data_IF_887176417140
#
_entry.id   IF_887176417140
#
_cell.length_a   1.000
_cell.length_b   1.000
_cell.length_c   1.000
_cell.angle_alpha   90.00
_cell.angle_beta   90.00
_cell.angle_gamma   90.00
#
_symmetry.space_group_name_H-M   'P 1'
#
loop_
_entity.id
_entity.type
_entity.pdbx_description
1 polymer ?
#
# COMPACT_ATOMS: atom_id res chain seq x y z
N UNK A 1 -56.43 -176.58 -47.72
CA UNK A 1 -56.34 -175.25 -47.73
C UNK A 1 -55.25 -174.63 -48.09
N UNK A 2 -53.79 -175.35 -48.09
CA UNK A 2 -52.93 -174.64 -49.05
C UNK A 2 -52.78 -174.44 -50.30
N UNK A 3 -53.47 -175.05 -51.06
CA UNK A 3 -53.88 -174.52 -52.53
C UNK A 3 -54.48 -173.49 -52.80
N UNK A 4 -55.86 -173.21 -51.95
CA UNK A 4 -56.63 -172.37 -51.73
C UNK A 4 -55.62 -170.55 -51.35
N UNK A 5 -54.72 -171.43 -50.39
CA UNK A 5 -54.02 -170.27 -49.72
C UNK A 5 -52.00 -169.48 -50.94
N UNK A 6 -52.27 -170.60 -51.71
CA UNK A 6 -51.55 -170.15 -52.85
C UNK A 6 -51.86 -169.44 -54.19
N UNK A 7 -53.22 -169.90 -54.42
CA UNK A 7 -53.94 -169.24 -55.69
C UNK A 7 -54.11 -167.76 -55.39
N UNK A 8 -54.88 -167.27 -53.75
CA UNK A 8 -54.88 -166.20 -53.27
C UNK A 8 -53.69 -165.11 -52.83
N UNK A 9 -52.47 -165.67 -52.89
CA UNK A 9 -51.00 -164.90 -52.62
C UNK A 9 -51.11 -164.76 -54.27
N UNK A 10 -50.82 -165.90 -54.95
CA UNK A 10 -50.34 -165.57 -56.92
C UNK A 10 -51.37 -164.36 -56.67
N UNK A 11 -52.95 -164.71 -56.64
CA UNK A 11 -53.92 -163.37 -57.02
C UNK A 11 -53.32 -162.36 -56.61
N UNK A 12 -53.59 -161.92 -55.20
CA UNK A 12 -52.81 -160.78 -54.92
C UNK A 12 -51.27 -160.39 -55.18
N UNK A 13 -50.24 -160.96 -55.32
CA UNK A 13 -49.28 -160.53 -56.19
C UNK A 13 -49.87 -160.09 -57.71
N UNK A 14 -50.57 -160.72 -58.19
CA UNK A 14 -50.86 -160.48 -59.72
C UNK A 14 -51.57 -159.00 -59.85
N UNK A 15 -52.30 -158.76 -59.07
CA UNK A 15 -53.10 -157.45 -58.48
C UNK A 15 -52.07 -156.11 -57.72
N UNK A 16 -51.14 -156.80 -57.00
CA UNK A 16 -50.19 -155.89 -56.39
C UNK A 16 -49.23 -155.34 -57.57
N UNK A 17 -48.58 -156.38 -58.38
CA UNK A 17 -48.09 -156.36 -59.59
C UNK A 17 -48.70 -155.27 -60.63
N UNK A 18 -50.01 -155.78 -60.61
CA UNK A 18 -50.79 -154.67 -61.87
C UNK A 18 -51.26 -153.33 -61.42
N UNK A 19 -51.28 -153.26 -60.05
CA UNK A 19 -51.63 -151.74 -59.91
C UNK A 19 -49.97 -151.17 -59.61
N UNK A 20 -48.32 -151.54 -59.17
CA UNK A 20 -47.48 -151.14 -59.53
C UNK A 20 -47.10 -150.84 -60.78
N UNK A 21 -47.72 -151.35 -61.82
CA UNK A 21 -47.54 -151.32 -63.64
C UNK A 21 -48.32 -149.83 -63.70
N UNK A 22 -49.63 -149.61 -62.94
CA UNK A 22 -50.23 -148.65 -63.80
C UNK A 22 -50.37 -147.31 -62.76
N UNK A 23 -50.00 -147.15 -61.34
CA UNK A 23 -50.21 -146.42 -60.16
C UNK A 23 -49.00 -145.51 -60.65
N UNK A 24 -48.20 -145.44 -61.31
CA UNK A 24 -47.07 -144.61 -61.96
C UNK A 24 -48.16 -143.58 -63.03
N UNK A 25 -48.73 -144.12 -63.89
CA UNK A 25 -48.93 -143.44 -65.12
C UNK A 25 -50.42 -142.89 -64.34
N UNK A 26 -51.35 -143.45 -63.65
CA UNK A 26 -52.71 -142.53 -63.23
C UNK A 26 -52.01 -141.57 -62.13
N UNK A 27 -51.13 -141.24 -61.63
CA UNK A 27 -50.64 -140.50 -61.07
C UNK A 27 -49.68 -139.47 -61.35
N UNK A 28 -49.22 -139.76 -62.30
CA UNK A 28 -48.55 -138.85 -63.62
C UNK A 28 -49.82 -137.94 -64.35
N UNK A 29 -51.14 -138.57 -64.66
CA UNK A 29 -52.16 -138.33 -65.15
C UNK A 29 -53.23 -136.96 -64.37
N UNK A 30 -53.05 -137.70 -62.76
CA UNK A 30 -53.87 -137.20 -61.92
C UNK A 30 -52.89 -135.24 -61.70
N UNK A 31 -51.70 -135.65 -61.64
CA UNK A 31 -50.97 -134.47 -61.06
C UNK A 31 -50.63 -133.36 -62.40
N UNK A 32 -50.93 -134.18 -63.42
CA UNK A 32 -50.94 -133.21 -64.70
C UNK A 32 -52.41 -132.55 -64.97
N UNK A 33 -53.28 -133.04 -64.77
CA UNK A 33 -54.89 -132.72 -64.61
C UNK A 33 -55.25 -131.63 -62.90
N UNK A 34 -54.45 -132.35 -61.78
CA UNK A 34 -54.69 -131.09 -61.18
C UNK A 34 -53.89 -129.55 -61.03
N UNK A 35 -52.71 -129.46 -61.66
CA UNK A 35 -51.45 -129.26 -62.20
C UNK A 35 -52.61 -128.09 -63.52
N UNK A 36 -52.92 -128.27 -64.27
CA UNK A 36 -54.15 -127.93 -65.20
C UNK A 36 -55.23 -127.08 -64.88
N UNK A 37 -55.64 -127.79 -63.86
CA UNK A 37 -56.54 -127.31 -62.87
C UNK A 37 -56.63 -126.17 -61.85
N UNK A 38 -55.29 -126.56 -61.12
CA UNK A 38 -54.98 -125.06 -60.34
C UNK A 38 -54.43 -123.36 -60.94
N UNK A 39 -53.67 -124.04 -62.49
CA UNK A 39 -53.23 -123.14 -63.34
C UNK A 39 -54.47 -122.51 -64.16
N UNK A 40 -55.84 -123.19 -64.37
CA UNK A 40 -56.99 -122.55 -64.78
C UNK A 40 -57.85 -121.99 -63.89
N UNK A 41 -57.42 -121.87 -63.03
CA UNK A 41 -58.05 -121.34 -61.49
C UNK A 41 -57.34 -120.39 -60.70
N UNK A 42 -56.67 -120.34 -61.25
CA UNK A 42 -55.29 -119.49 -60.30
C UNK A 42 -55.15 -118.03 -61.47
N UNK A 43 -55.65 -116.43 -61.23
CA UNK A 43 -55.38 -115.86 -62.10
C UNK A 43 -54.39 -115.32 -62.66
N UNK A 44 -52.84 -116.07 -62.35
CA UNK A 44 -51.76 -115.98 -62.59
C UNK A 44 -51.04 -116.53 -63.09
N UNK A 45 -49.95 -116.41 -64.14
CA UNK A 45 -49.03 -117.48 -64.81
C UNK A 45 -47.64 -117.63 -64.05
N UNK A 46 -47.20 -118.82 -63.91
CA UNK A 46 -46.03 -118.76 -63.31
C UNK A 46 -44.91 -118.07 -63.85
N UNK A 47 -44.80 -117.16 -65.01
CA UNK A 47 -43.71 -116.49 -65.52
C UNK A 47 -44.21 -114.78 -64.39
N UNK A 48 -45.31 -114.62 -64.24
CA UNK A 48 -46.28 -113.72 -63.71
C UNK A 48 -45.88 -114.40 -61.79
N UNK A 49 -45.75 -114.88 -61.42
CA UNK A 49 -45.31 -115.40 -60.02
C UNK A 49 -44.16 -115.13 -59.59
N UNK A 50 -43.20 -115.11 -60.85
CA UNK A 50 -41.92 -114.86 -61.08
C UNK A 50 -41.53 -112.88 -60.60
N UNK A 51 -41.93 -112.97 -62.06
CA UNK A 51 -42.37 -111.12 -61.97
C UNK A 51 -42.73 -110.23 -60.30
N UNK A 52 -43.43 -111.20 -60.43
CA UNK A 52 -44.11 -110.05 -59.05
C UNK A 52 -43.52 -110.64 -57.42
N UNK A 53 -42.83 -112.09 -57.26
CA UNK A 53 -41.33 -111.71 -56.79
C UNK A 53 -40.35 -111.44 -56.77
N UNK A 54 -39.79 -110.57 -57.83
CA UNK A 54 -38.78 -110.19 -58.32
C UNK A 54 -39.37 -108.56 -58.38
N UNK A 55 -40.46 -107.96 -58.35
CA UNK A 55 -41.46 -106.84 -57.73
C UNK A 55 -41.19 -106.63 -56.47
N UNK A 56 -41.27 -107.38 -55.97
CA UNK A 56 -41.42 -107.29 -54.40
C UNK A 56 -39.90 -107.34 -53.99
N UNK A 57 -38.79 -107.57 -54.19
CA UNK A 57 -37.77 -108.06 -54.27
C UNK A 57 -37.36 -106.26 -54.59
N UNK A 58 -37.22 -106.36 -55.70
CA UNK A 58 -36.90 -104.58 -56.53
C UNK A 58 -37.62 -103.32 -55.15
N UNK A 59 -38.78 -103.77 -54.61
CA UNK A 59 -39.51 -102.72 -54.30
C UNK A 59 -38.96 -102.93 -52.47
N UNK A 60 -38.70 -104.07 -52.40
CA UNK A 60 -37.76 -103.64 -50.85
C UNK A 60 -36.41 -103.53 -50.75
N UNK A 61 -35.91 -103.85 -52.28
CA UNK A 61 -34.50 -102.85 -52.44
C UNK A 61 -34.64 -101.90 -52.98
N UNK A 62 -35.27 -101.11 -53.26
CA UNK A 62 -35.30 -99.23 -53.38
C UNK A 62 -35.78 -98.53 -51.85
N UNK A 63 -37.08 -99.65 -50.99
CA UNK A 63 -37.74 -98.92 -50.23
C UNK A 63 -36.56 -98.74 -48.83
N UNK A 64 -35.46 -100.12 -48.84
CA UNK A 64 -34.26 -100.03 -48.40
C UNK A 64 -32.97 -98.78 -48.39
N UNK A 65 -33.13 -98.77 -49.78
CA UNK A 65 -32.31 -97.93 -50.40
C UNK A 65 -32.45 -96.36 -50.08
N UNK A 66 -34.21 -96.22 -50.14
CA UNK A 66 -34.77 -94.90 -49.73
C UNK A 66 -34.62 -94.67 -48.46
N UNK A 67 -34.28 -95.60 -47.49
CA UNK A 67 -34.37 -95.05 -46.02
C UNK A 67 -33.09 -94.97 -45.80
N UNK A 68 -31.86 -95.92 -46.34
CA UNK A 68 -30.77 -95.63 -46.31
C UNK A 68 -30.02 -94.23 -46.58
N UNK A 69 -30.74 -93.72 -47.60
CA UNK A 69 -30.28 -92.35 -47.98
C UNK A 69 -31.12 -91.40 -47.16
N UNK A 70 -32.58 -91.54 -46.69
CA UNK A 70 -33.00 -90.67 -45.61
C UNK A 70 -32.11 -90.96 -44.24
N UNK A 71 -31.65 -91.68 -43.76
CA UNK A 71 -30.75 -91.91 -42.65
C UNK A 71 -29.20 -91.02 -43.21
N UNK A 72 -28.79 -91.17 -43.99
CA UNK A 72 -27.61 -90.54 -44.54
C UNK A 72 -27.98 -89.38 -44.29
N UNK A 73 -28.93 -88.45 -44.99
CA UNK A 73 -29.32 -86.88 -44.99
C UNK A 73 -29.70 -86.43 -43.40
N UNK A 74 -30.42 -87.61 -43.18
CA UNK A 74 -30.77 -87.23 -41.30
C UNK A 74 -29.64 -87.04 -40.76
N UNK A 75 -28.70 -87.87 -40.59
CA UNK A 75 -27.93 -87.98 -39.72
C UNK A 75 -26.19 -86.44 -40.38
N UNK A 76 -25.91 -86.56 -41.69
CA UNK A 76 -25.04 -84.98 -42.32
C UNK A 76 -26.36 -83.81 -41.67
N UNK A 77 -27.42 -83.62 -41.82
CA UNK A 77 -28.15 -82.48 -40.75
C UNK A 77 -27.87 -82.75 -39.66
N UNK A 78 -28.02 -83.62 -39.00
CA UNK A 78 -27.42 -83.74 -37.15
C UNK A 78 -26.14 -83.23 -37.46
N UNK A 79 -25.13 -83.81 -38.08
CA UNK A 79 -23.81 -83.27 -38.17
C UNK A 79 -23.71 -81.65 -38.15
N UNK A 80 -24.62 -81.35 -39.18
CA UNK A 80 -24.17 -79.71 -39.42
C UNK A 80 -24.97 -79.04 -38.19
N UNK A 81 -26.35 -79.54 -37.42
CA UNK A 81 -26.61 -78.77 -36.56
C UNK A 81 -25.51 -78.88 -35.28
N UNK A 82 -24.93 -80.12 -35.04
CA UNK A 82 -23.99 -79.90 -34.14
C UNK A 82 -22.52 -79.08 -34.28
N UNK A 83 -21.99 -78.97 -35.46
CA UNK A 83 -21.43 -78.15 -36.35
C UNK A 83 -21.48 -76.70 -35.89
N UNK A 84 -22.85 -76.09 -36.31
CA UNK A 84 -23.52 -74.98 -35.50
C UNK A 84 -24.15 -74.71 -34.45
N UNK A 85 -24.20 -75.78 -33.59
CA UNK A 85 -24.72 -75.58 -32.20
C UNK A 85 -23.27 -75.40 -31.29
N UNK A 86 -21.87 -75.68 -32.17
CA UNK A 86 -20.55 -75.56 -31.49
C UNK A 86 -20.35 -74.41 -31.54
N UNK A 87 -20.47 -73.72 -33.21
CA UNK A 87 -20.31 -72.33 -33.30
C UNK A 87 -20.88 -71.69 -32.50
N UNK A 88 -21.94 -71.60 -32.33
CA UNK A 88 -22.75 -70.74 -30.70
C UNK A 88 -22.56 -70.62 -29.57
N UNK A 89 -22.16 -71.79 -29.34
CA UNK A 89 -21.21 -72.37 -27.92
C UNK A 89 -20.04 -71.29 -28.37
N UNK A 90 -19.38 -71.77 -28.95
CA UNK A 90 -18.04 -70.78 -29.07
C UNK A 90 -18.20 -68.92 -29.06
N UNK A 91 -19.28 -68.77 -29.74
CA UNK A 91 -19.74 -67.66 -30.07
C UNK A 91 -20.12 -66.48 -28.47
N UNK A 92 -21.11 -67.64 -27.91
CA UNK A 92 -21.21 -67.29 -26.92
C UNK A 92 -20.22 -67.19 -25.22
N UNK A 93 -19.15 -67.90 -25.44
CA UNK A 93 -18.16 -68.25 -24.75
C UNK A 93 -16.91 -66.70 -25.18
N UNK A 94 -16.82 -66.35 -26.51
CA UNK A 94 -16.63 -65.41 -26.34
C UNK A 94 -17.27 -63.98 -25.65
N UNK A 95 -18.68 -63.82 -26.28
CA UNK A 95 -19.34 -62.60 -25.99
C UNK A 95 -19.63 -62.61 -24.51
N UNK A 96 -19.18 -63.82 -23.31
CA UNK A 96 -19.14 -63.80 -22.26
C UNK A 96 -17.79 -63.25 -21.33
N UNK A 97 -16.74 -63.68 -22.06
CA UNK A 97 -15.35 -62.77 -21.91
C UNK A 97 -15.87 -61.35 -22.33
N UNK A 98 -15.63 -61.01 -23.42
CA UNK A 98 -16.28 -59.62 -23.08
C UNK A 98 -16.92 -58.48 -22.09
N UNK A 99 -18.13 -59.17 -22.12
CA UNK A 99 -19.12 -59.04 -21.01
C UNK A 99 -18.45 -59.40 -19.69
N UNK A 100 -17.46 -59.83 -19.46
CA UNK A 100 -17.16 -59.80 -17.99
C UNK A 100 -16.08 -58.96 -18.13
N UNK A 101 -15.22 -59.10 -19.52
CA UNK A 101 -14.09 -57.20 -19.32
C UNK A 101 -14.71 -56.35 -19.17
N UNK A 102 -16.08 -56.07 -20.32
CA UNK A 102 -16.57 -54.86 -19.75
C UNK A 102 -16.82 -54.60 -19.21
N UNK A 103 -17.89 -55.65 -17.65
CA UNK A 103 -17.87 -54.94 -16.53
C UNK A 103 -17.04 -54.83 -15.54
N UNK A 104 -15.39 -55.48 -15.66
CA UNK A 104 -14.50 -55.05 -14.91
C UNK A 104 -14.08 -53.51 -15.36
N UNK A 105 -14.24 -53.49 -16.35
CA UNK A 105 -13.70 -52.02 -17.07
C UNK A 105 -14.55 -50.72 -16.24
N UNK A 106 -16.27 -51.93 -16.22
CA UNK A 106 -17.31 -50.59 -15.89
C UNK A 106 -16.76 -50.46 -14.55
N UNK A 107 -16.51 -51.52 -13.77
CA UNK A 107 -16.09 -51.18 -11.59
C UNK A 107 -14.89 -50.53 -11.75
N UNK A 108 -13.96 -50.88 -12.66
CA UNK A 108 -12.97 -49.77 -12.35
C UNK A 108 -13.37 -48.16 -12.52
N UNK A 109 -13.81 -47.81 -13.71
CA UNK A 109 -14.49 -46.66 -13.65
C UNK A 109 -15.41 -45.97 -13.01
N UNK A 110 -15.97 -46.84 -12.41
CA UNK A 110 -17.27 -46.86 -11.01
C UNK A 110 -16.06 -46.16 -9.78
N UNK A 111 -14.90 -47.07 -9.99
CA UNK A 111 -14.14 -46.83 -8.60
C UNK A 111 -13.32 -45.54 -8.83
N UNK A 112 -12.86 -45.28 -9.80
CA UNK A 112 -12.12 -43.61 -10.31
C UNK A 112 -13.17 -42.70 -10.12
N UNK A 113 -14.56 -42.64 -10.66
CA UNK A 113 -15.40 -41.68 -10.32
C UNK A 113 -15.40 -41.50 -9.18
N UNK A 114 -15.91 -42.47 -8.01
CA UNK A 114 -16.40 -42.28 -6.85
C UNK A 114 -14.76 -41.80 -5.85
N UNK A 115 -13.74 -42.49 -6.33
CA UNK A 115 -12.05 -41.73 -5.69
C UNK A 115 -12.16 -40.20 -6.35
N UNK A 116 -12.94 -39.99 -7.60
CA UNK A 116 -13.06 -38.08 -8.25
C UNK A 116 -13.46 -37.68 -7.56
N UNK A 117 -15.10 -37.56 -7.36
CA UNK A 117 -15.76 -36.97 -6.09
C UNK A 117 -15.45 -36.53 -5.10
N UNK A 118 -14.97 -37.77 -4.20
CA UNK A 118 -14.08 -37.36 -2.87
C UNK A 118 -13.10 -36.67 -3.18
N UNK A 119 -12.14 -36.48 -4.21
CA UNK A 119 -11.45 -35.07 -4.32
C UNK A 119 -11.69 -34.18 -4.55
N UNK A 120 -12.76 -34.03 -5.77
CA UNK A 120 -13.63 -32.66 -5.81
C UNK A 120 -14.38 -32.41 -4.16
N UNK A 121 -14.96 -33.32 -3.43
CA UNK A 121 -15.36 -32.75 -1.86
C UNK A 121 -14.01 -31.76 -1.23
N UNK A 122 -13.20 -33.01 -1.32
CA UNK A 122 -11.89 -32.05 -0.69
C UNK A 122 -11.42 -30.64 -1.51
N UNK A 123 -11.34 -30.79 -2.95
CA UNK A 123 -10.98 -29.26 -2.72
C UNK A 123 -11.93 -28.67 -3.05
N UNK A 124 -13.42 -28.80 -2.88
CA UNK A 124 -14.45 -27.58 -2.14
C UNK A 124 -13.75 -27.23 -0.21
N UNK A 125 -13.65 -28.25 0.20
CA UNK A 125 -13.51 -27.78 1.47
C UNK A 125 -12.05 -27.04 1.35
N UNK A 126 -11.38 -27.53 0.71
CA UNK A 126 -9.99 -26.53 0.70
C UNK A 126 -9.91 -25.34 0.49
N UNK A 127 -10.92 -25.11 -0.92
CA UNK A 127 -11.23 -23.94 -1.50
C UNK A 127 -12.19 -22.88 -0.04
N UNK A 128 -12.77 -23.56 0.36
CA UNK A 128 -13.95 -22.68 1.39
C UNK A 128 -12.64 -22.31 2.61
N UNK A 129 -11.80 -23.05 2.96
CA UNK A 129 -10.64 -22.86 3.91
C UNK A 129 -9.62 -21.56 3.45
N UNK A 130 -9.44 -22.04 2.23
CA UNK A 130 -8.84 -20.81 1.70
C UNK A 130 -9.69 -19.08 1.39
N UNK A 131 -10.78 -19.52 1.06
CA UNK A 131 -11.58 -18.14 1.07
C UNK A 131 -11.66 -17.47 2.44
N UNK A 132 -11.97 -18.43 3.42
CA UNK A 132 -12.24 -17.70 5.12
C UNK A 132 -10.34 -17.18 5.43
N UNK A 133 -9.71 -18.50 5.09
CA UNK A 133 -8.27 -17.48 5.56
C UNK A 133 -8.07 -16.08 4.90
N UNK A 134 -8.29 -16.43 3.47
CA UNK A 134 -8.36 -14.46 2.86
C UNK A 134 -8.81 -13.45 2.89
N UNK A 135 -10.09 -13.88 3.46
CA UNK A 135 -11.12 -13.21 4.55
C UNK A 135 -10.60 -12.80 5.92
N UNK A 136 -9.97 -13.23 6.61
CA UNK A 136 -9.56 -13.19 7.53
C UNK A 136 -7.64 -12.08 7.75
N UNK A 137 -7.59 -12.65 6.37
CA UNK A 137 -5.71 -12.01 6.51
C UNK A 137 -6.21 -10.34 5.92
N UNK A 138 -7.71 -9.99 4.81
CA UNK A 138 -8.08 -8.88 4.51
C UNK A 138 -8.45 -8.14 5.44
N UNK A 139 -9.30 -8.73 6.69
CA UNK A 139 -9.29 -8.31 7.76
C UNK A 139 -8.25 -7.68 8.65
N UNK A 140 -7.22 -8.33 8.82
CA UNK A 140 -5.79 -8.31 9.43
C UNK A 140 -5.27 -6.64 8.97
N UNK A 141 -5.24 -7.01 7.56
CA UNK A 141 -4.67 -6.13 6.45
C UNK A 141 -5.16 -4.18 6.96
N UNK A 142 -6.51 -4.52 7.27
CA UNK A 142 -7.31 -3.54 7.17
C UNK A 142 -7.36 -3.00 8.70
N UNK A 143 -6.73 -3.74 10.03
CA UNK A 143 -6.72 -3.60 11.33
C UNK A 143 -4.70 -3.11 11.11
N UNK A 144 -4.10 -3.30 10.40
CA UNK A 144 -3.19 -2.83 9.97
C UNK A 144 -2.88 -1.46 9.50
N UNK A 145 -3.56 -1.59 8.57
CA UNK A 145 -3.63 -0.05 7.92
C UNK A 145 -4.10 1.05 9.33
N UNK A 146 -5.42 0.58 9.61
CA UNK A 146 -6.10 1.85 11.01
C UNK A 146 -5.28 1.58 12.20
N UNK A 147 -4.13 0.94 12.65
CA UNK A 147 -3.57 0.76 13.50
C UNK A 147 -1.91 1.76 13.21
N UNK A 148 -1.78 1.60 11.66
CA UNK A 148 -0.37 2.60 11.33
C UNK A 148 -1.48 4.12 11.49
N UNK A 149 -2.39 4.59 10.64
CA UNK A 149 -2.98 5.47 10.75
C UNK A 149 -3.09 5.88 12.42
N UNK A 150 -3.32 5.39 13.38
CA UNK A 150 -3.36 5.52 14.46
C UNK A 150 -1.91 6.11 15.18
N UNK A 151 -0.85 4.81 14.71
CA UNK A 151 0.52 5.39 14.99
C UNK A 151 0.86 6.79 14.12
N UNK A 152 0.54 6.78 13.32
CA UNK A 152 1.18 8.16 12.50
C UNK A 152 0.25 9.56 13.17
N UNK A 153 -0.85 9.47 13.42
CA UNK A 153 -1.43 10.52 14.18
C UNK A 153 -1.03 10.60 15.50
N UNK A 154 -0.40 9.75 16.30
CA UNK A 154 0.33 9.74 17.45
C UNK A 154 1.34 10.38 17.35
N UNK A 155 2.64 10.46 16.47
CA UNK A 155 3.84 10.42 16.25
C UNK A 155 3.61 11.90 15.56
N UNK A 156 3.08 12.33 15.25
CA UNK A 156 2.69 13.76 14.69
C UNK A 156 2.11 14.20 15.78
N UNK A 157 1.16 14.23 16.43
CA UNK A 157 0.64 14.55 17.84
C UNK A 157 1.80 14.77 18.93
N UNK A 158 2.99 13.66 19.10
CA UNK A 158 3.67 13.82 20.05
C UNK A 158 4.84 15.08 19.21
N UNK A 159 5.42 14.63 17.88
CA UNK A 159 6.52 15.87 17.17
C UNK A 159 5.74 17.17 17.07
N UNK A 160 4.46 17.57 17.08
CA UNK A 160 3.99 18.97 17.38
C UNK A 160 4.51 19.12 19.21
N UNK A 161 3.76 18.18 19.27
CA UNK A 161 3.80 18.62 21.29
C UNK A 161 5.62 18.85 21.49
N UNK A 162 6.54 18.24 21.23
CA UNK A 162 8.00 18.20 20.97
C UNK A 162 8.04 19.66 20.69
N UNK A 163 7.62 20.25 19.16
CA UNK A 163 8.04 21.62 18.77
C UNK A 163 7.18 22.47 19.82
N UNK A 164 6.52 22.31 20.31
CA UNK A 164 5.81 23.25 21.77
C UNK A 164 6.46 23.24 22.51
N UNK A 165 6.92 21.86 23.33
CA UNK A 165 8.00 22.34 24.44
C UNK A 165 9.14 23.02 24.51
N UNK A 166 9.62 22.90 23.25
CA UNK A 166 10.72 23.22 22.91
C UNK A 166 10.46 25.27 22.56
N UNK A 167 9.34 25.44 21.85
CA UNK A 167 8.80 26.89 22.19
C UNK A 167 9.13 27.36 23.14
N UNK A 168 8.24 26.85 24.03
CA UNK A 168 8.22 26.89 25.70
C UNK A 168 9.15 27.12 26.14
N UNK A 169 10.85 26.63 25.71
CA UNK A 169 11.61 26.62 26.66
C UNK A 169 12.34 28.18 25.77
N UNK A 170 12.15 28.03 24.69
CA UNK A 170 12.39 29.30 23.99
C UNK A 170 11.93 30.75 24.92
N UNK A 171 10.93 30.61 25.14
CA UNK A 171 10.18 31.46 26.05
C UNK A 171 10.61 31.93 27.36
N UNK A 172 10.77 30.90 27.83
CA UNK A 172 11.72 30.24 29.81
C UNK A 172 12.42 31.07 29.57
N UNK A 173 13.20 30.64 28.37
CA UNK A 173 14.95 30.97 28.08
C UNK A 173 15.30 32.96 27.83
N UNK A 174 14.17 33.63 26.90
CA UNK A 174 14.10 34.77 26.92
C UNK A 174 13.55 35.77 28.03
N UNK A 175 12.29 35.21 29.04
CA UNK A 175 11.90 35.48 30.21
C UNK A 175 13.19 35.88 31.03
N UNK A 176 13.80 34.47 31.25
CA UNK A 176 14.95 34.21 32.05
C UNK A 176 15.98 35.32 32.00
N UNK A 177 16.34 35.78 30.81
CA UNK A 177 17.17 36.53 30.26
C UNK A 177 16.62 38.15 30.47
N UNK A 178 15.42 38.57 30.10
CA UNK A 178 14.66 40.10 30.42
C UNK A 178 14.64 39.61 32.19
N UNK A 179 14.40 39.16 33.00
CA UNK A 179 14.75 39.09 34.30
C UNK A 179 15.83 39.20 34.62
N UNK A 180 17.04 38.48 33.71
CA UNK A 180 18.38 39.09 34.41
C UNK A 180 19.00 40.26 33.93
N UNK A 181 18.62 41.30 33.10
CA UNK A 181 18.85 42.47 31.92
C UNK A 181 17.49 43.16 33.74
N UNK A 182 16.62 42.97 33.88
CA UNK A 182 16.16 44.34 34.85
C UNK A 182 16.54 43.67 35.99
N UNK A 183 16.92 42.75 36.56
CA UNK A 183 18.06 42.67 37.87
C UNK A 183 19.30 43.51 37.51
N UNK A 184 19.52 43.49 36.35
CA UNK A 184 20.80 44.30 36.90
C UNK A 184 20.21 45.92 36.35
N UNK A 185 19.64 46.39 35.21
CA UNK A 185 19.15 47.94 35.46
C UNK A 185 18.66 48.19 36.94
N UNK A 186 17.93 47.46 37.59
CA UNK A 186 17.46 47.10 39.34
C UNK A 186 18.70 47.76 40.07
N UNK A 187 19.94 46.71 39.87
CA UNK A 187 21.22 46.82 40.93
C UNK A 187 21.64 48.49 40.53
N UNK A 188 21.58 48.74 39.02
CA UNK A 188 22.14 50.21 38.32
C UNK A 188 21.34 51.27 38.98
N UNK A 189 20.28 51.16 38.87
CA UNK A 189 19.94 52.35 39.38
C UNK A 189 19.56 52.41 41.18
N UNK A 190 19.73 51.37 41.86
CA UNK A 190 19.82 51.11 43.22
C UNK A 190 21.32 52.06 43.26
N UNK A 191 22.10 51.75 43.15
CA UNK A 191 23.67 52.16 42.63
C UNK A 191 23.55 53.76 42.56
N UNK A 192 22.89 54.58 41.09
CA UNK A 192 22.61 55.87 41.13
C UNK A 192 22.04 56.48 41.87
N UNK A 193 21.09 55.58 42.96
CA UNK A 193 20.11 56.10 43.94
C UNK A 193 21.19 56.69 44.73
N UNK A 194 21.89 55.65 45.79
CA UNK A 194 22.99 55.72 46.35
C UNK A 194 24.09 56.85 45.76
N UNK A 195 23.91 56.58 44.97
CA UNK A 195 25.40 57.87 44.78
C UNK A 195 24.67 59.35 44.55
N UNK A 196 23.55 59.29 44.25
CA UNK A 196 23.17 60.59 44.26
C UNK A 196 22.59 60.69 45.86
N UNK A 197 22.19 60.09 46.58
CA UNK A 197 21.93 60.23 47.96
C UNK A 197 22.84 60.56 48.90
N UNK A 198 24.15 60.18 48.36
CA UNK A 198 25.41 60.34 49.15
C UNK A 198 26.07 61.91 48.24
N UNK A 199 25.25 61.97 47.09
CA UNK A 199 25.58 63.42 46.46
C UNK A 199 24.90 64.44 47.07
N UNK A 200 23.35 64.09 47.60
CA UNK A 200 22.96 64.95 47.65
C UNK A 200 22.76 65.23 49.20
N UNK A 201 23.97 64.58 50.10
CA UNK A 201 23.94 64.65 51.57
C UNK A 201 25.29 65.78 51.30
N UNK A 202 26.59 65.18 50.60
CA UNK A 202 27.70 65.83 50.15
C UNK A 202 26.78 67.60 50.24
N UNK A 203 26.05 67.72 49.14
CA UNK A 203 25.42 68.56 48.55
C UNK A 203 25.32 69.80 50.13
N UNK A 204 24.08 69.16 50.78
CA UNK A 204 23.44 69.62 51.96
C UNK A 204 24.54 70.17 52.82
N UNK A 205 25.38 69.11 53.22
CA UNK A 205 27.07 69.27 54.13
C UNK A 205 27.52 70.55 53.87
N UNK A 206 27.55 70.74 52.54
CA UNK A 206 28.73 71.87 51.76
C UNK A 206 27.61 72.94 51.87
N UNK A 207 26.37 73.01 51.50
CA UNK A 207 25.44 73.93 51.74
C UNK A 207 25.59 74.77 53.48
N UNK A 208 25.17 73.64 54.58
CA UNK A 208 25.51 73.90 55.44
C UNK A 208 27.05 74.61 55.95
N UNK A 209 28.04 74.15 55.65
CA UNK A 209 29.04 74.82 55.70
C UNK A 209 29.38 76.23 55.06
N UNK A 210 28.58 76.49 54.05
CA UNK A 210 28.80 77.61 53.28
C UNK A 210 28.05 78.74 53.82
N UNK A 211 26.35 78.54 54.57
CA UNK A 211 25.48 79.12 55.63
C UNK A 211 26.09 79.39 56.89
N UNK A 212 27.27 78.49 57.26
CA UNK A 212 28.14 79.09 58.41
C UNK A 212 29.21 79.91 58.24
N UNK A 213 30.01 79.87 56.82
CA UNK A 213 30.91 80.47 56.58
C UNK A 213 29.61 81.94 56.01
N UNK A 214 28.57 82.26 55.44
CA UNK A 214 27.80 83.66 55.30
C UNK A 214 27.64 84.06 56.85
N UNK A 215 27.25 83.22 57.48
CA UNK A 215 27.00 83.73 58.87
C UNK A 215 27.67 84.16 59.96
N UNK A 216 29.16 83.74 59.72
CA UNK A 216 30.85 84.17 59.66
C UNK A 216 30.94 85.48 59.45
N UNK A 217 30.59 85.78 57.95
CA UNK A 217 30.78 86.97 57.26
C UNK A 217 29.55 88.42 57.89
N UNK A 218 28.49 87.50 58.14
CA UNK A 218 27.68 88.59 58.23
C UNK A 218 27.77 88.90 59.75
N UNK A 219 28.14 88.06 60.90
CA UNK A 219 28.55 88.58 62.07
C UNK A 219 29.80 89.40 62.04
N UNK A 220 30.87 89.87 60.85
CA UNK A 220 32.14 90.04 60.30
C UNK A 220 31.40 91.96 60.14
N UNK A 221 30.47 91.40 59.41
CA UNK A 221 29.33 92.64 58.86
C UNK A 221 29.12 93.59 59.79
N UNK A 222 28.49 92.90 60.42
CA UNK A 222 27.88 93.56 61.88
C UNK A 222 29.21 94.71 62.72
N UNK A 223 30.30 93.33 62.93
CA UNK A 223 31.32 94.00 63.86
C UNK A 223 31.71 94.97 62.90
N UNK A 224 31.66 95.38 61.82
CA UNK A 224 32.40 96.25 61.05
C UNK A 224 31.64 97.53 60.98
N UNK A 225 30.07 97.56 60.55
CA UNK A 225 29.19 98.33 60.96
C UNK A 225 29.40 99.28 62.37
N UNK A 226 29.31 98.04 63.33
CA UNK A 226 29.17 98.76 65.04
C UNK A 226 30.76 99.18 64.49
N UNK A 227 31.91 98.85 64.33
CA UNK A 227 32.94 99.72 64.64
C UNK A 227 32.57 100.75 63.66
N UNK A 228 32.04 101.23 62.73
CA UNK A 228 31.88 102.21 61.73
C UNK A 228 31.07 103.19 63.02
N UNK A 229 29.59 102.45 63.29
CA UNK A 229 28.92 103.55 64.24
C UNK A 229 29.77 104.26 65.35
N UNK A 230 30.75 103.40 65.50
CA UNK A 230 31.51 104.20 67.18
C UNK A 230 32.46 104.98 66.59
N UNK A 231 33.22 104.84 65.13
CA UNK A 231 33.71 105.98 64.55
C UNK A 231 32.76 107.08 64.34
N UNK A 232 31.69 106.80 63.84
CA UNK A 232 30.93 108.03 63.49
C UNK A 232 30.47 108.73 64.38
N UNK A 233 30.12 107.86 65.22
CA UNK A 233 30.02 108.52 66.93
C UNK A 233 30.91 109.23 67.61
N UNK A 234 32.04 108.73 67.72
CA UNK A 234 33.54 109.35 67.99
C UNK A 234 33.72 110.93 66.87
N UNK A 235 33.28 110.78 65.40
CA UNK A 235 33.14 111.86 65.00
C UNK A 235 32.63 112.98 65.04
N UNK A 236 31.08 112.21 65.52
CA UNK A 236 29.96 113.10 66.28
C UNK A 236 30.18 113.98 67.46
N UNK A 237 30.73 113.01 68.38
CA UNK A 237 31.67 113.74 69.37
C UNK A 237 32.63 114.91 68.81
N UNK A 238 33.63 114.59 68.06
CA UNK A 238 34.64 115.49 67.74
C UNK A 238 34.13 116.82 66.81
N UNK A 239 32.70 116.25 65.86
CA UNK A 239 31.83 117.58 65.70
C UNK A 239 31.32 118.14 66.52
N UNK A 240 30.81 117.58 67.41
CA UNK A 240 30.36 118.36 69.05
C UNK A 240 31.38 119.22 69.95
N UNK A 241 32.73 118.25 70.20
CA UNK A 241 33.88 118.92 70.20
C UNK A 241 34.04 120.56 69.56
N UNK A 242 34.14 120.08 68.02
CA UNK A 242 33.98 121.72 67.55
C UNK A 242 33.41 122.55 67.32
N UNK A 243 32.22 122.08 67.97
CA UNK A 243 30.76 123.32 68.42
C UNK A 243 30.93 123.30 69.85
N UNK A 244 31.59 123.11 70.40
CA UNK A 244 31.94 124.00 71.96
C UNK A 244 33.50 124.86 71.83
N UNK A 245 34.08 124.50 70.93
CA UNK A 245 35.13 124.90 70.38
C UNK A 245 35.26 126.38 69.56
N UNK A 246 33.81 126.61 68.95
CA UNK A 246 34.14 127.55 68.15
C UNK A 246 33.20 128.66 68.50
N UNK A 247 33.11 128.98 70.02
CA UNK A 247 32.74 130.15 70.71
C UNK A 247 34.41 131.06 71.22
N UNK A 248 34.92 131.64 69.96
CA UNK A 248 35.94 132.69 69.68
C UNK A 248 36.47 132.64 68.42
N UNK A 249 36.42 133.46 67.90
CA UNK A 249 36.17 133.89 66.22
C UNK A 249 37.96 134.19 65.68
N UNK A 250 37.98 133.66 65.31
CA UNK A 250 38.65 134.01 63.77
C UNK A 250 39.70 133.54 63.22
N UNK A 251 39.63 132.29 61.63
CA UNK A 251 40.47 132.34 60.20
C UNK A 251 41.96 132.24 60.81
N UNK A 252 42.05 131.06 59.65
CA UNK A 252 42.09 130.59 58.41
C UNK A 252 42.86 129.01 58.74
N UNK A 253 42.70 128.47 57.33
CA UNK A 253 43.18 126.80 56.80
C UNK A 253 42.63 125.63 57.03
N UNK A 254 42.79 125.61 55.16
CA UNK A 254 42.90 124.70 54.88
C UNK A 254 42.11 123.19 54.87
N UNK A 255 41.72 122.59 53.18
CA UNK A 255 41.45 120.80 52.77
C UNK A 255 40.94 119.86 53.04
N UNK A 256 40.35 119.17 52.09
CA UNK A 256 39.59 118.36 51.34
C UNK A 256 38.40 117.47 51.76
N UNK A 257 37.72 118.06 50.78
CA UNK A 257 37.09 116.80 50.43
C UNK A 257 36.06 117.19 49.29
N UNK A 258 36.29 116.26 48.07
CA UNK A 258 36.01 114.98 48.08
C UNK A 258 35.24 115.09 46.77
N UNK A 259 35.74 114.31 45.65
CA UNK A 259 34.50 113.66 44.79
C UNK A 259 34.80 112.68 43.44
N UNK A 260 34.10 111.66 43.56
CA UNK A 260 34.10 110.57 42.73
C UNK A 260 33.71 111.11 41.48
N UNK A 261 34.17 110.52 40.16
CA UNK A 261 33.44 109.28 39.39
C UNK A 261 34.50 110.10 38.27
N UNK A 262 34.06 108.83 37.23
CA UNK A 262 34.35 108.70 35.69
C UNK A 262 35.57 107.95 35.31
N UNK A 263 35.43 106.46 35.04
CA UNK A 263 35.90 105.83 33.83
C UNK A 263 35.30 104.47 33.59
N UNK A 264 33.95 104.38 34.13
CA UNK A 264 33.23 102.77 34.13
C UNK A 264 32.72 102.72 32.32
N UNK A 265 33.09 103.43 31.70
CA UNK A 265 32.66 103.13 30.48
C UNK A 265 32.85 102.32 29.68
N UNK A 266 34.53 102.09 29.54
CA UNK A 266 35.30 100.78 28.75
C UNK A 266 35.13 99.83 28.86
N UNK A 267 34.42 99.51 30.05
CA UNK A 267 33.89 97.49 30.03
C UNK A 267 32.81 97.17 30.18
N UNK A 268 31.90 98.30 29.77
CA UNK A 268 30.67 97.84 29.21
C UNK A 268 30.77 97.47 27.89
N UNK A 269 31.33 98.24 26.62
CA UNK A 269 31.43 97.86 25.47
C UNK A 269 31.67 96.80 24.80
N UNK A 270 33.15 96.79 25.70
CA UNK A 270 33.72 94.92 25.21
C UNK A 270 32.64 93.48 25.63
N UNK A 271 32.36 94.12 27.09
CA UNK A 271 31.50 93.10 27.38
C UNK A 271 29.77 93.10 26.65
N UNK A 272 29.57 93.63 25.46
CA UNK A 272 28.68 93.73 24.24
C UNK A 272 29.55 93.10 23.31
N UNK A 273 30.37 93.75 22.81
CA UNK A 273 31.45 93.27 21.44
C UNK A 273 31.48 91.83 22.03
N UNK A 274 31.67 91.07 23.15
CA UNK A 274 31.88 89.54 22.84
C UNK A 274 30.74 89.24 23.55
N UNK A 275 29.67 89.37 23.42
CA UNK A 275 28.31 89.02 23.68
C UNK A 275 27.23 89.08 22.16
N UNK A 276 27.93 89.75 21.53
CA UNK A 276 27.51 89.75 19.94
C UNK A 276 28.51 88.71 19.17
N UNK A 277 29.70 88.89 19.58
CA UNK A 277 30.51 87.50 18.78
C UNK A 277 30.40 86.31 19.12
N UNK A 278 29.65 86.13 20.80
CA UNK A 278 29.24 84.60 20.79
C UNK A 278 27.47 84.37 20.11
N UNK A 279 26.87 85.08 20.02
CA UNK A 279 25.60 85.17 19.62
C UNK A 279 25.33 85.21 17.61
N UNK A 280 26.70 85.55 16.84
CA UNK A 280 26.85 85.20 15.90
C UNK A 280 27.78 83.81 15.51
N UNK A 281 28.52 83.60 16.85
CA UNK A 281 28.73 81.75 16.62
C UNK A 281 27.57 81.07 16.65
N UNK A 282 26.50 81.42 17.89
CA UNK A 282 25.30 80.22 17.74
C UNK A 282 24.50 80.47 17.09
N UNK A 283 24.44 81.64 15.99
CA UNK A 283 23.58 81.61 14.47
C UNK A 283 24.09 80.86 13.83
N UNK A 284 25.61 81.05 13.67
CA UNK A 284 26.36 79.83 12.66
C UNK A 284 26.16 78.25 12.95
N UNK A 285 25.93 78.12 14.41
CA UNK A 285 26.03 76.56 14.51
C UNK A 285 24.36 76.02 14.88
N UNK A 286 23.33 77.18 14.66
CA UNK A 286 22.04 76.51 14.38
C UNK A 286 21.99 76.49 13.10
N UNK A 287 22.13 77.51 12.24
CA UNK A 287 21.96 76.88 10.74
C UNK A 287 22.98 75.88 10.28
N UNK A 288 24.16 75.61 10.78
CA UNK A 288 24.71 74.09 9.92
C UNK A 288 24.01 72.87 10.66
N UNK A 289 23.39 72.71 11.97
CA UNK A 289 23.06 72.01 12.45
C UNK A 289 21.24 71.93 12.01
N UNK A 290 20.54 72.70 11.01
CA UNK A 290 19.57 72.89 10.43
C UNK A 290 19.94 72.67 9.16
N UNK A 291 20.53 72.54 8.15
CA UNK A 291 21.62 71.59 7.33
C UNK A 291 21.65 70.53 7.63
N UNK A 292 22.46 69.76 8.73
CA UNK A 292 22.84 69.05 9.23
C UNK A 292 21.32 67.53 9.18
N UNK A 293 20.01 68.41 9.81
CA UNK A 293 18.99 67.98 9.53
C UNK A 293 17.93 67.49 8.84
N UNK A 294 18.44 69.11 7.82
CA UNK A 294 17.41 68.86 6.56
C UNK A 294 18.33 67.77 5.46
N UNK A 295 19.74 67.05 5.78
CA UNK A 295 20.55 66.16 5.17
C UNK A 295 19.81 64.84 5.45
N UNK A 296 20.19 64.73 6.59
CA UNK A 296 19.56 63.47 7.35
C UNK A 296 18.24 62.90 6.90
N UNK A 297 17.49 64.27 7.17
CA UNK A 297 15.96 63.82 6.33
C UNK A 297 15.80 63.31 4.92
N UNK A 298 16.88 63.83 4.19
CA UNK A 298 16.72 63.19 2.53
C UNK A 298 17.47 61.72 2.82
N UNK A 299 18.29 61.56 3.18
CA UNK A 299 19.31 60.49 3.39
C UNK A 299 18.02 59.55 4.20
N UNK A 300 17.38 59.74 4.92
CA UNK A 300 16.19 58.85 5.46
C UNK A 300 14.98 58.41 4.12
N UNK A 301 14.64 59.55 3.74
CA UNK A 301 13.60 58.96 2.44
C UNK A 301 14.22 58.13 1.51
N UNK A 302 15.74 58.69 1.32
CA UNK A 302 16.24 57.91 0.49
C UNK A 302 16.66 56.35 0.90
N UNK A 303 16.60 55.83 1.85
CA UNK A 303 16.71 54.52 2.44
C UNK A 303 15.43 54.15 2.61
N UNK A 304 14.35 54.59 2.79
CA UNK A 304 13.06 54.33 2.42
C UNK A 304 12.41 53.97 1.32
N UNK A 305 12.78 54.37 0.42
CA UNK A 305 12.66 54.08 -1.35
C UNK A 305 13.65 53.54 -1.72
N UNK A 306 14.59 53.32 -1.43
CA UNK A 306 15.58 51.88 -1.46
C UNK A 306 15.35 50.37 -1.10
N UNK A 307 14.52 50.53 0.10
CA UNK A 307 14.06 48.97 0.13
C UNK A 307 12.87 48.33 -0.08
N UNK A 308 12.45 48.61 -1.05
CA UNK A 308 10.80 47.92 -1.71
C UNK A 308 11.66 47.58 -2.90
N UNK A 309 12.52 47.80 -3.73
CA UNK A 309 13.57 47.06 -5.07
C UNK A 309 14.20 45.62 -4.71
N UNK A 310 14.31 45.48 -2.95
CA UNK A 310 15.44 44.17 -2.81
C UNK A 310 14.54 42.81 -2.61
N UNK A 311 13.13 43.45 -2.52
CA UNK A 311 11.91 42.42 -2.43
C UNK A 311 11.65 41.64 -3.35
N UNK A 312 11.45 42.13 -4.34
CA UNK A 312 10.83 41.98 -5.89
C UNK A 312 12.35 40.75 -6.56
N UNK A 313 13.43 40.34 -6.01
CA UNK A 313 13.92 39.31 -6.72
C UNK A 313 14.08 37.77 -5.73
N UNK A 314 14.00 37.75 -4.85
CA UNK A 314 13.66 37.06 -4.16
C UNK A 314 12.95 36.26 -4.05
N UNK A 315 11.72 36.02 -4.62
CA UNK A 315 10.63 34.95 -5.32
C UNK A 315 11.63 34.44 -6.46
N UNK A 316 11.96 34.87 -7.32
CA UNK A 316 12.58 34.33 -8.14
C UNK A 316 13.56 33.72 -8.29
N UNK A 317 14.57 33.77 -7.45
CA UNK A 317 15.82 33.30 -7.04
C UNK A 317 15.29 32.01 -6.18
N UNK A 318 14.25 32.39 -5.09
CA UNK A 318 13.87 30.68 -4.91
C UNK A 318 12.80 29.56 -5.71
N UNK A 319 12.36 29.91 -6.85
CA UNK A 319 12.13 29.54 -7.35
C UNK A 319 12.95 28.71 -8.36
N UNK A 320 13.79 29.56 -8.97
CA UNK A 320 14.97 28.96 -9.76
C UNK A 320 15.54 27.76 -9.20
N UNK A 321 15.88 27.92 -7.92
CA UNK A 321 16.60 26.92 -7.12
C UNK A 321 15.98 25.83 -6.75
N UNK A 322 14.34 26.17 -6.47
CA UNK A 322 13.54 24.88 -6.20
C UNK A 322 13.89 23.62 -7.35
N UNK A 323 13.53 24.39 -8.16
CA UNK A 323 13.13 24.02 -9.61
C UNK A 323 14.62 23.07 -10.33
N UNK A 324 15.64 23.66 -9.71
CA UNK A 324 17.04 22.73 -9.66
C UNK A 324 17.44 21.49 -8.99
N UNK A 325 16.58 22.17 -7.11
CA UNK A 325 16.50 20.70 -6.54
C UNK A 325 15.57 19.25 -7.10
N UNK A 326 14.77 20.04 -7.63
CA UNK A 326 13.71 19.08 -8.33
C UNK A 326 14.25 18.20 -9.29
N UNK A 327 15.04 19.00 -10.18
CA UNK A 327 15.43 18.28 -11.24
C UNK A 327 16.99 17.48 -10.41
N UNK A 328 17.52 17.89 -9.50
CA UNK A 328 18.65 17.24 -9.26
C UNK A 328 18.15 15.30 -8.22
N UNK A 329 17.15 15.67 -7.99
CA UNK A 329 16.46 14.89 -6.63
C UNK A 329 15.63 13.79 -7.74
N UNK A 330 15.25 14.12 -9.37
CA UNK A 330 14.88 13.48 -10.21
C UNK A 330 16.04 12.31 -10.69
N UNK A 331 16.85 12.95 -10.95
CA UNK A 331 18.28 12.61 -11.19
C UNK A 331 18.54 11.34 -10.32
N UNK A 332 19.28 11.99 -8.89
CA UNK A 332 19.27 10.58 -7.98
C UNK A 332 18.51 9.51 -7.78
N UNK A 333 16.85 9.54 -7.87
CA UNK A 333 16.19 8.61 -7.60
C UNK A 333 16.39 7.52 -9.32
N UNK A 334 16.70 8.33 -10.19
CA UNK A 334 16.88 7.37 -11.39
C UNK A 334 18.02 6.76 -11.18
N UNK A 335 18.69 7.24 -10.62
CA UNK A 335 20.46 6.63 -10.67
C UNK A 335 19.95 5.33 -9.39
N UNK A 336 19.40 5.79 -8.46
CA UNK A 336 19.29 4.72 -7.57
C UNK A 336 18.48 3.30 -7.63
N UNK A 337 17.24 4.30 -8.79
CA UNK A 337 16.69 2.69 -9.26
C UNK A 337 17.36 2.15 -10.13
N UNK A 338 18.44 2.79 -10.90
CA UNK A 338 19.23 1.75 -11.69
C UNK A 338 20.35 0.81 -10.88
N UNK A 339 20.81 1.38 -9.67
CA UNK A 339 21.61 0.80 -8.68
C UNK A 339 20.81 -0.67 -7.45
N UNK A 340 19.31 -0.28 -7.91
CA UNK A 340 18.82 -1.12 -6.79
C UNK A 340 18.02 -2.08 -7.87
N UNK A 341 18.05 -2.20 -8.99
CA UNK A 341 17.24 -3.15 -10.01
C UNK A 341 15.91 -3.01 -10.10
N UNK A 342 15.59 -3.78 -11.28
CA UNK A 342 14.00 -3.57 -11.77
C UNK A 342 12.49 -3.38 -10.53
N UNK A 343 13.67 -4.88 -9.83
CA UNK A 343 12.49 -5.53 -8.26
C UNK A 343 12.14 -4.06 -7.42
N UNK A 344 12.90 -2.89 -7.36
CA UNK A 344 13.25 -1.80 -6.41
C UNK A 344 11.65 -1.12 -5.86
N UNK A 345 11.83 -1.19 -4.72
CA UNK A 345 10.63 -0.10 -4.42
C UNK A 345 10.40 0.87 -5.25
N UNK A 346 11.33 1.83 -5.52
CA UNK A 346 11.17 3.05 -6.30
C UNK A 346 10.66 2.34 -7.50
N UNK A 347 11.40 1.33 -8.51
CA UNK A 347 10.54 1.03 -9.29
C UNK A 347 9.09 0.31 -9.20
N UNK A 348 8.99 0.12 -8.44
CA UNK A 348 7.40 -0.23 -8.07
C UNK A 348 6.39 0.70 -7.67
N UNK A 349 7.07 1.88 -6.66
CA UNK A 349 5.68 3.66 -6.70
C UNK A 349 6.28 4.00 -7.89
N UNK A 350 7.39 4.22 -9.09
CA UNK A 350 6.81 4.74 -10.24
C UNK A 350 5.84 4.10 -10.99
N UNK A 351 5.64 2.93 -11.29
CA UNK A 351 4.84 2.04 -12.29
C UNK A 351 3.36 1.75 -11.75
N UNK A 352 3.19 2.38 -10.52
CA UNK A 352 2.03 2.62 -9.94
C UNK A 352 1.25 3.65 -10.86
N UNK A 353 0.14 3.95 -11.78
CA UNK A 353 -0.53 4.64 -12.07
C UNK A 353 -1.32 5.92 -11.05
N UNK A 354 -1.00 6.65 -11.24
CA UNK A 354 -2.18 7.64 -10.21
C UNK A 354 -3.37 8.13 -10.90
N UNK A 355 -4.32 7.38 -10.73
CA UNK A 355 -5.66 7.82 -10.94
C UNK A 355 -6.33 9.32 -9.83
N UNK A 356 -6.20 10.16 -11.01
CA UNK A 356 -6.80 11.49 -10.36
C UNK A 356 -6.25 12.77 -10.97
N UNK A 357 -7.10 13.35 -12.01
CA UNK A 357 -6.59 14.55 -12.37
C UNK A 357 -7.35 15.60 -11.26
N UNK A 358 -6.14 16.18 -10.37
CA UNK A 358 -6.56 17.42 -9.51
C UNK A 358 -5.44 18.14 -9.59
N UNK A 359 -5.97 19.39 -10.24
CA UNK A 359 -4.56 20.60 -10.28
C UNK A 359 -3.54 20.65 -11.01
N UNK A 360 -3.87 20.74 -12.04
CA UNK A 360 -2.67 21.17 -13.54
C UNK A 360 -2.83 22.77 -12.80
N UNK A 361 -3.42 23.26 -11.80
CA UNK A 361 -3.46 24.74 -12.02
C UNK A 361 -2.48 25.86 -11.49
N UNK A 362 -1.56 25.03 -10.55
CA UNK A 362 -0.94 26.05 -9.36
C UNK A 362 0.33 25.44 -9.28
N UNK A 363 0.78 24.03 -9.21
CA UNK A 363 2.08 23.79 -9.18
C UNK A 363 2.87 22.80 -9.88
N UNK A 364 3.46 23.13 -10.68
CA UNK A 364 4.48 22.48 -11.50
C UNK A 364 4.70 20.51 -11.43
N UNK A 365 5.36 20.35 -12.12
CA UNK A 365 5.51 18.95 -12.51
C UNK A 365 6.04 18.01 -11.64
N UNK A 366 5.56 17.18 -11.21
CA UNK A 366 5.83 16.27 -9.65
C UNK A 366 7.16 15.37 -10.07
N UNK A 367 7.90 14.79 -9.28
CA UNK A 367 8.94 14.15 -9.09
C UNK A 367 8.86 13.15 -9.80
N UNK A 368 7.93 12.42 -9.40
CA UNK A 368 7.49 11.19 -10.31
C UNK A 368 7.37 11.47 -12.06
N UNK A 369 6.30 12.40 -12.31
CA UNK A 369 6.57 12.92 -13.73
C UNK A 369 7.91 12.89 -14.06
N UNK A 370 8.58 13.96 -13.86
CA UNK A 370 10.26 14.20 -14.10
C UNK A 370 11.27 12.97 -13.94
N UNK A 371 10.77 11.67 -13.31
CA UNK A 371 11.61 10.25 -13.23
C UNK A 371 11.37 9.93 -14.43
N UNK A 372 10.00 9.80 -14.48
CA UNK A 372 9.46 9.31 -16.23
C UNK A 372 10.32 9.65 -16.98
N UNK A 373 9.59 11.13 -17.28
CA UNK A 373 10.26 12.12 -18.66
C UNK A 373 11.91 11.41 -18.88
N UNK A 374 12.47 11.12 -17.83
CA UNK A 374 14.06 11.09 -17.60
C UNK A 374 14.25 9.67 -18.01
N UNK A 375 13.60 8.94 -17.76
CA UNK A 375 14.07 7.32 -18.41
C UNK A 375 12.96 7.21 -19.53
N UNK A 376 12.18 7.78 -20.59
CA UNK A 376 11.63 8.18 -21.36
C UNK A 376 12.89 8.83 -22.57
N UNK A 377 13.87 9.95 -21.68
CA UNK A 377 14.68 10.52 -22.52
C UNK A 377 16.04 9.53 -22.76
N UNK A 378 16.58 9.19 -21.51
CA UNK A 378 17.37 8.04 -21.67
C UNK A 378 17.32 6.98 -22.41
N UNK A 379 15.78 6.17 -22.67
CA UNK A 379 15.89 5.35 -23.89
C UNK A 379 15.59 5.31 -25.00
N UNK A 380 15.85 6.72 -25.42
CA UNK A 380 15.21 7.28 -27.00
C UNK A 380 16.91 7.18 -27.32
N UNK A 381 17.65 7.66 -26.85
CA UNK A 381 19.02 7.67 -26.66
C UNK A 381 19.78 6.39 -26.56
#
# INVERSE_FOLDING_TARGET
MVQSILFFALGFLCAAFLVSLIAPAVWRRAVVLTRRRLEASMPLTPAEILAEKDRIRAEFAMNTRRLEMNIKSLKEKVAEQLVEIGRGQEALKGLAVEKKDKNQALSDLQAKNAELRLREEELHKLTEKLAQAERSLEKRALELQKLEQMYDEASFSSSNRQIELVARESELDKLANDIAVLRSQRKEADRRNQELAAESKAARDALKAEKKRTAELDKKVERLLATLADREENLDRREKELARMRERPRKDHAVNGGTHKADEVEGIDNAIAKLEGDRERLEVRLTALARENKRLKTDLAALETAQPEQAGDAPRASAALREQMNELAAEVVNLTMRLDGPDSPIAKALATPRDGRQDVGERGISLADRVRALQKANATN
#
